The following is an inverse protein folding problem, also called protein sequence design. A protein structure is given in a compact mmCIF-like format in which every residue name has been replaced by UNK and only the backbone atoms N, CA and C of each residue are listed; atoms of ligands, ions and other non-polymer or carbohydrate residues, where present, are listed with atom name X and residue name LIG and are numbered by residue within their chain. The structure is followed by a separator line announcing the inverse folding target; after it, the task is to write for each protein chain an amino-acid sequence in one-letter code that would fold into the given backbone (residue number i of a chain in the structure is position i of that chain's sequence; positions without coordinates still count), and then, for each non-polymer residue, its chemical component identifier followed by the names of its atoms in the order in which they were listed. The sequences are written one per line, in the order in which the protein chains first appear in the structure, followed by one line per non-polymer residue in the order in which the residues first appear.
data_IF_654862628031
#
_entry.id   IF_654862628031
#
_cell.length_a   1.000
_cell.length_b   1.000
_cell.length_c   1.000
_cell.angle_alpha   90.00
_cell.angle_beta   90.00
_cell.angle_gamma   90.00
#
_symmetry.space_group_name_H-M   'P 1'
#
loop_
_entity.id
_entity.type
_entity.pdbx_description
1 polymer ?
#
# COMPACT_ATOMS: atom_id res chain seq x y z
N UNK A 1 5.76 -54.88 -26.56
CA UNK A 1 6.81 -54.24 -26.11
C UNK A 1 6.12 -54.37 -24.53
N UNK A 2 6.04 -55.09 -23.68
CA UNK A 2 5.72 -55.50 -22.20
C UNK A 2 6.60 -54.82 -21.19
N UNK A 3 6.44 -53.90 -20.35
CA UNK A 3 6.63 -53.01 -19.60
C UNK A 3 6.72 -53.66 -18.13
N UNK A 4 8.00 -53.97 -17.85
CA UNK A 4 8.34 -55.06 -16.53
C UNK A 4 8.17 -53.71 -15.71
N UNK A 5 7.26 -54.64 -13.98
CA UNK A 5 7.52 -54.25 -12.82
C UNK A 5 8.23 -53.32 -12.51
N UNK A 6 9.99 -53.00 -12.38
CA UNK A 6 10.88 -52.28 -12.54
C UNK A 6 10.49 -50.72 -13.22
N UNK A 7 9.87 -51.07 -14.32
CA UNK A 7 9.88 -49.96 -15.15
C UNK A 7 8.74 -49.16 -14.61
N UNK A 8 7.68 -49.88 -14.03
CA UNK A 8 6.22 -49.29 -13.62
C UNK A 8 6.41 -48.37 -12.41
N UNK A 9 7.66 -49.35 -11.81
CA UNK A 9 8.04 -48.55 -9.97
C UNK A 9 9.03 -47.26 -10.05
N UNK A 10 9.76 -47.58 -11.64
CA UNK A 10 10.69 -45.90 -12.00
C UNK A 10 9.88 -45.07 -12.05
N UNK A 11 8.59 -45.12 -12.94
CA UNK A 11 7.75 -44.27 -13.29
C UNK A 11 6.99 -43.47 -12.01
N UNK A 12 6.49 -44.53 -11.16
CA UNK A 12 5.77 -44.38 -10.11
C UNK A 12 6.89 -43.40 -9.29
N UNK A 13 7.90 -43.68 -8.38
CA UNK A 13 8.99 -42.57 -8.50
C UNK A 13 9.16 -41.71 -8.53
N UNK A 14 9.01 -41.64 -10.22
CA UNK A 14 9.41 -40.20 -11.09
C UNK A 14 8.31 -39.42 -10.88
N UNK A 15 7.27 -40.04 -10.72
CA UNK A 15 5.87 -39.00 -10.55
C UNK A 15 5.32 -38.37 -9.16
N UNK A 16 5.81 -39.33 -8.17
CA UNK A 16 5.82 -38.69 -6.46
C UNK A 16 6.82 -37.50 -6.16
N UNK A 17 7.85 -37.18 -6.97
CA UNK A 17 9.20 -36.74 -6.82
C UNK A 17 8.67 -35.04 -7.65
N UNK A 18 7.27 -35.42 -8.55
CA UNK A 18 6.65 -34.02 -9.18
C UNK A 18 6.03 -33.94 -8.25
N UNK A 19 5.28 -34.37 -7.45
CA UNK A 19 4.29 -33.76 -6.80
C UNK A 19 4.20 -33.05 -5.65
N UNK A 20 5.82 -32.86 -5.26
CA UNK A 20 6.13 -32.22 -3.65
C UNK A 20 6.73 -31.22 -3.57
N UNK A 21 6.58 -30.38 -4.88
CA UNK A 21 7.48 -28.53 -4.87
C UNK A 21 6.28 -27.42 -5.79
N UNK A 22 4.92 -27.58 -4.91
CA UNK A 22 4.36 -26.71 -4.18
C UNK A 22 5.20 -25.51 -3.81
N UNK A 23 5.53 -24.34 -4.82
CA UNK A 23 6.28 -23.44 -4.07
C UNK A 23 5.16 -22.30 -2.48
N UNK A 24 5.67 -22.79 -1.02
CA UNK A 24 4.53 -22.03 -0.51
C UNK A 24 5.10 -20.72 -0.93
N UNK A 25 4.31 -20.13 -0.94
CA UNK A 25 4.42 -18.76 -1.13
C UNK A 25 3.88 -18.00 -0.21
N UNK A 26 4.99 -17.97 1.07
CA UNK A 26 4.96 -17.48 2.00
C UNK A 26 4.32 -15.46 1.76
N UNK A 27 3.38 -15.53 2.17
CA UNK A 27 2.85 -13.99 2.37
C UNK A 27 3.40 -13.83 3.80
N UNK A 28 4.07 -12.51 3.46
CA UNK A 28 4.41 -11.82 4.74
C UNK A 28 3.76 -11.18 5.57
N UNK A 29 3.41 -11.65 6.56
CA UNK A 29 2.58 -10.83 7.47
C UNK A 29 3.07 -9.60 7.96
N UNK A 30 2.58 -8.59 7.43
CA UNK A 30 3.43 -7.02 8.23
C UNK A 30 2.70 -7.23 9.79
N UNK A 31 3.28 -6.89 10.37
CA UNK A 31 2.76 -6.62 12.16
C UNK A 31 2.21 -4.64 11.77
N UNK A 32 1.58 -4.66 12.77
CA UNK A 32 0.84 -3.55 13.04
C UNK A 32 0.64 -2.33 11.67
N UNK A 33 0.15 -3.13 10.63
CA UNK A 33 0.09 -2.90 9.22
C UNK A 33 -1.74 -1.86 9.01
N UNK A 34 -2.21 -1.67 10.32
CA UNK A 34 -3.55 -0.93 10.20
C UNK A 34 -3.51 0.24 10.74
N UNK A 35 -4.35 1.08 10.94
CA UNK A 35 -4.32 2.87 11.53
C UNK A 35 -6.26 2.13 11.37
N UNK A 36 -6.83 3.35 12.37
CA UNK A 36 -7.82 3.18 13.03
C UNK A 36 -8.55 4.86 13.14
N UNK A 37 -9.84 4.84 13.05
CA UNK A 37 -10.18 6.59 13.01
C UNK A 37 -10.07 6.61 14.17
N UNK A 38 -10.12 7.73 14.99
CA UNK A 38 -9.95 8.43 16.70
C UNK A 38 -11.91 7.18 16.84
N UNK A 39 -12.43 7.42 16.18
CA UNK A 39 -13.96 7.12 16.90
C UNK A 39 -13.84 5.26 16.37
N UNK A 40 -12.67 4.58 15.51
CA UNK A 40 -12.68 3.24 15.27
C UNK A 40 -12.95 3.13 13.91
N UNK A 41 -14.06 3.69 13.28
CA UNK A 41 -15.16 3.43 12.57
C UNK A 41 -14.75 3.03 10.87
N UNK A 42 -13.27 3.48 10.67
CA UNK A 42 -12.76 3.64 9.85
C UNK A 42 -11.41 2.74 10.15
N UNK A 43 -10.85 1.98 9.16
CA UNK A 43 -9.70 0.99 9.19
C UNK A 43 -9.18 1.55 7.84
N UNK A 44 -7.57 1.89 7.77
CA UNK A 44 -6.93 2.02 6.74
C UNK A 44 -5.78 0.37 7.02
N UNK A 45 -5.33 -0.24 6.22
CA UNK A 45 -4.61 -1.67 5.97
C UNK A 45 -3.75 -1.65 5.19
N UNK A 46 -2.51 -1.43 5.67
CA UNK A 46 -1.16 -1.49 4.41
C UNK A 46 -1.06 -2.80 3.96
N UNK A 47 -0.79 -3.23 3.01
CA UNK A 47 -0.04 -5.05 2.07
C UNK A 47 0.64 -4.28 1.43
N UNK A 48 1.31 -5.93 1.25
CA UNK A 48 2.49 -6.11 -0.15
C UNK A 48 1.35 -7.62 -0.92
N UNK A 49 1.52 -7.07 -2.37
CA UNK A 49 1.18 -8.47 -3.21
C UNK A 49 2.47 -8.52 -4.21
N UNK A 50 3.04 -9.53 -4.38
CA UNK A 50 4.00 -9.68 -5.54
C UNK A 50 4.84 -8.53 -5.27
N UNK A 51 5.66 -8.39 -4.14
CA UNK A 51 6.37 -6.95 -3.71
C UNK A 51 6.10 -5.66 -4.06
N UNK A 52 4.71 -5.31 -4.07
CA UNK A 52 3.94 -4.55 -4.71
C UNK A 52 3.02 -3.68 -3.32
N UNK A 53 3.63 -2.86 -2.82
CA UNK A 53 2.67 -1.84 -2.13
C UNK A 53 1.22 -1.22 -2.29
N UNK A 54 0.63 -2.55 -1.42
CA UNK A 54 -0.83 -1.62 -1.62
C UNK A 54 -1.68 -1.04 -0.25
N UNK A 55 -2.63 -0.57 0.02
CA UNK A 55 -3.72 -0.28 0.71
C UNK A 55 -5.25 -0.30 0.75
N UNK A 56 -6.31 -0.83 1.61
CA UNK A 56 -7.72 -0.99 1.45
C UNK A 56 -7.98 0.03 2.87
N UNK A 57 -9.31 0.18 2.35
CA UNK A 57 -9.68 0.96 3.07
C UNK A 57 -11.08 0.48 3.76
N UNK A 58 -11.58 0.19 4.81
CA UNK A 58 -13.17 -0.05 5.38
C UNK A 58 -13.65 1.08 6.39
N UNK A 59 -14.51 1.33 6.19
CA UNK A 59 -16.17 1.86 7.20
C UNK A 59 -16.96 0.57 7.74
N UNK A 60 -16.88 1.21 9.11
CA UNK A 60 -18.34 0.18 9.51
C UNK A 60 -18.08 -1.66 9.35
N UNK A 61 -16.87 -1.95 8.78
CA UNK A 61 -17.27 -3.50 8.39
C UNK A 61 -17.35 -3.26 6.80
N UNK A 62 -17.94 -2.53 5.98
CA UNK A 62 -17.90 -2.44 4.70
C UNK A 62 -16.79 -2.00 4.28
N UNK A 63 -15.83 -2.06 2.78
CA UNK A 63 -14.84 -2.01 1.68
C UNK A 63 -15.68 -0.31 1.74
N UNK A 64 -14.46 0.29 1.68
CA UNK A 64 -14.72 2.00 0.83
C UNK A 64 -13.93 1.48 -0.58
N UNK A 65 -12.57 1.22 0.00
CA UNK A 65 -11.33 0.64 -0.97
C UNK A 65 -10.88 -0.37 -1.35
N UNK A 66 -11.29 -1.12 -1.82
CA UNK A 66 -10.64 -2.45 -2.22
C UNK A 66 -9.20 -2.49 -2.12
N UNK A 67 -8.07 -3.62 -2.65
CA UNK A 67 -6.70 -3.67 -2.92
C UNK A 67 -6.28 -2.31 -4.17
N UNK A 68 -5.23 -1.58 -3.50
CA UNK A 68 -5.27 0.13 -4.02
C UNK A 68 -3.48 0.00 -4.54
N UNK A 69 -3.15 -0.06 -5.30
CA UNK A 69 -1.82 0.20 -5.26
C UNK A 69 -1.19 1.63 -5.19
N UNK A 70 0.38 1.17 -4.72
CA UNK A 70 1.12 2.48 -5.12
C UNK A 70 2.22 2.64 -5.52
N UNK A 71 2.75 4.04 -6.28
CA UNK A 71 4.00 3.48 -6.35
C UNK A 71 4.50 4.82 -7.73
N UNK A 72 6.01 4.96 -8.04
CA UNK A 72 5.90 5.96 -8.98
C UNK A 72 6.46 5.13 -10.29
N UNK A 73 6.78 5.74 -11.35
CA UNK A 73 7.75 5.42 -12.44
C UNK A 73 8.22 6.80 -12.09
N UNK A 74 10.03 6.97 -11.96
CA UNK A 74 11.06 7.89 -11.83
C UNK A 74 11.50 7.59 -13.62
N UNK A 75 12.41 8.60 -14.17
CA UNK A 75 13.16 8.52 -14.83
C UNK A 75 14.43 7.89 -14.71
N UNK A 76 14.93 7.22 -13.43
CA UNK A 76 16.54 6.80 -13.37
C UNK A 76 15.65 5.13 -12.52
N UNK A 77 14.66 4.35 -13.09
CA UNK A 77 13.70 3.46 -12.77
C UNK A 77 12.52 3.49 -11.92
N UNK A 78 11.46 3.00 -11.34
CA UNK A 78 10.79 2.78 -10.85
C UNK A 78 10.60 2.47 -9.08
N UNK A 79 9.80 2.82 -8.67
CA UNK A 79 9.28 2.50 -6.96
C UNK A 79 7.90 2.01 -6.78
N UNK A 80 7.56 0.38 -7.49
CA UNK A 80 6.03 0.47 -8.30
C UNK A 80 6.56 -1.20 -7.52
N UNK A 81 7.31 -1.98 -7.89
CA UNK A 81 7.93 -2.63 -7.90
C UNK A 81 9.15 -3.50 -7.07
N UNK A 82 9.47 -4.75 -6.35
CA UNK A 82 10.32 -5.28 -5.72
C UNK A 82 10.77 -4.65 -4.80
N UNK A 83 9.48 -3.84 -3.60
CA UNK A 83 9.45 -3.45 -2.68
C UNK A 83 9.28 -4.13 -1.49
N UNK A 84 9.62 -3.74 -0.18
CA UNK A 84 9.20 -4.10 0.87
C UNK A 84 9.19 -3.56 2.47
N UNK A 85 8.60 -3.61 2.83
CA UNK A 85 8.04 -2.58 3.98
C UNK A 85 9.21 -2.94 5.25
N UNK A 86 9.73 -2.08 5.82
CA UNK A 86 11.16 -2.09 6.53
C UNK A 86 10.63 -1.33 8.16
N UNK A 87 9.34 -0.35 8.77
CA UNK A 87 9.18 0.03 9.55
C UNK A 87 7.88 0.50 9.23
N UNK A 88 6.87 0.07 10.51
CA UNK A 88 5.55 0.88 10.39
C UNK A 88 5.30 1.65 11.74
N UNK A 89 5.30 2.78 11.99
CA UNK A 89 5.17 3.27 13.23
C UNK A 89 3.74 3.86 13.44
N UNK A 90 3.48 4.44 14.55
CA UNK A 90 2.04 4.83 14.63
C UNK A 90 2.04 6.29 15.53
N UNK A 91 1.66 7.24 15.21
CA UNK A 91 1.18 7.92 15.74
C UNK A 91 -0.23 8.54 16.45
N UNK A 92 -0.89 9.53 17.20
CA UNK A 92 -1.72 10.12 17.01
C UNK A 92 -2.11 11.73 17.44
N UNK A 93 -2.71 12.34 16.58
CA UNK A 93 -2.46 13.69 16.99
C UNK A 93 -4.27 14.86 17.22
N UNK A 94 -4.33 15.50 18.19
CA UNK A 94 -5.37 15.90 18.40
C UNK A 94 -5.17 17.38 19.08
N UNK A 95 -5.72 18.85 18.07
CA UNK A 95 -5.15 19.79 18.23
C UNK A 95 -6.38 21.03 17.77
N UNK A 96 -6.76 21.91 18.43
CA UNK A 96 -8.00 22.50 18.05
C UNK A 96 -7.47 24.35 17.49
N UNK A 97 -7.13 24.41 16.70
CA UNK A 97 -6.94 25.79 16.25
C UNK A 97 -7.87 26.90 15.79
N UNK A 98 -7.52 28.13 16.00
CA UNK A 98 -8.32 29.24 15.54
C UNK A 98 -8.05 29.71 13.88
N UNK A 99 -9.16 29.63 13.23
CA UNK A 99 -8.61 30.98 12.31
C UNK A 99 -9.18 31.89 11.99
N UNK A 100 -8.73 33.22 11.14
CA UNK A 100 -9.61 34.63 11.47
C UNK A 100 -10.68 34.80 10.42
N UNK A 101 -10.72 34.28 9.50
CA UNK A 101 -12.11 34.08 8.36
C UNK A 101 -12.20 32.71 8.29
N UNK A 102 -13.47 32.40 7.50
CA UNK A 102 -14.43 31.03 7.29
C UNK A 102 -15.42 30.41 7.64
N UNK A 103 -16.06 29.78 7.67
CA UNK A 103 -17.11 29.33 8.30
C UNK A 103 -17.32 28.92 9.29
N UNK A 104 -15.67 27.90 10.02
CA UNK A 104 -15.43 27.62 11.38
C UNK A 104 -14.36 27.96 11.44
N UNK A 105 -14.73 29.07 13.00
CA UNK A 105 -14.11 29.43 13.98
C UNK A 105 -12.54 28.72 14.46
N UNK A 106 -13.02 27.47 14.77
CA UNK A 106 -12.56 26.52 15.47
C UNK A 106 -12.66 25.32 14.47
N UNK A 107 -11.16 25.15 14.61
CA UNK A 107 -11.31 23.69 13.48
C UNK A 107 -10.55 22.03 14.60
N UNK A 108 -10.52 21.12 14.71
CA UNK A 108 -10.19 20.37 15.57
C UNK A 108 -9.24 19.64 14.20
N UNK A 109 -7.93 19.22 14.39
CA UNK A 109 -7.18 18.57 13.81
C UNK A 109 -6.99 17.07 14.74
N UNK A 110 -8.10 15.86 14.42
CA UNK A 110 -7.79 14.72 15.36
C UNK A 110 -7.43 13.36 14.50
N UNK A 111 -6.45 13.38 14.20
CA UNK A 111 -6.27 12.04 13.71
C UNK A 111 -5.78 10.60 14.40
N UNK A 112 -5.61 9.47 13.61
CA UNK A 112 -4.27 8.81 13.99
C UNK A 112 -3.42 8.35 12.93
N UNK A 113 -1.97 8.29 12.91
CA UNK A 113 -1.42 8.37 12.23
C UNK A 113 -0.43 6.83 11.68
N UNK A 114 -0.64 6.49 10.68
CA UNK A 114 0.31 5.01 10.40
C UNK A 114 1.90 5.76 9.22
N UNK A 115 2.63 5.74 9.39
CA UNK A 115 3.89 5.78 8.54
C UNK A 115 4.43 5.03 8.05
N UNK A 116 4.76 4.41 7.00
CA UNK A 116 4.85 2.86 6.64
C UNK A 116 6.24 3.60 5.55
N UNK A 117 7.60 3.08 6.37
CA UNK A 117 8.61 2.98 5.31
C UNK A 117 9.28 1.96 4.15
N UNK A 118 9.05 2.60 3.18
CA UNK A 118 8.78 1.22 2.18
C UNK A 118 10.48 1.32 2.01
N UNK A 119 11.21 0.18 1.20
CA UNK A 119 12.50 0.40 0.89
C UNK A 119 12.10 -1.05 -0.64
N UNK A 120 12.59 0.14 -1.42
CA UNK A 120 13.12 -0.54 -3.18
C UNK A 120 14.14 -1.58 -3.12
N UNK A 121 14.15 -3.13 -3.20
CA UNK A 121 14.78 -4.05 -2.98
C UNK A 121 16.10 -4.00 -4.19
N UNK A 122 15.55 -3.36 -5.41
CA UNK A 122 17.09 -3.26 -6.55
C UNK A 122 18.42 -2.73 -5.67
N UNK A 123 18.86 -2.42 -7.31
CA UNK A 123 20.26 -1.99 -6.66
C UNK A 123 20.74 -0.81 -6.43
N UNK A 124 19.78 0.07 -6.58
CA UNK A 124 19.19 1.67 -6.65
C UNK A 124 19.57 1.64 -4.88
N UNK A 125 18.43 0.45 -4.14
CA UNK A 125 18.03 0.21 -2.54
C UNK A 125 17.45 1.67 -1.93
N UNK A 126 16.27 2.31 -2.89
CA UNK A 126 16.08 3.53 -2.04
C UNK A 126 14.90 3.41 -1.02
N UNK A 127 14.29 4.70 -0.52
CA UNK A 127 13.34 4.30 0.90
C UNK A 127 12.42 5.52 0.60
N UNK A 128 11.44 5.58 0.73
CA UNK A 128 10.33 6.23 0.95
C UNK A 128 9.55 6.54 1.75
N UNK A 129 8.62 7.31 2.54
CA UNK A 129 7.80 7.03 3.33
C UNK A 129 6.45 7.24 2.86
N UNK A 130 5.25 6.58 3.23
CA UNK A 130 3.78 7.03 2.77
C UNK A 130 3.02 7.72 4.48
N UNK A 131 2.51 8.05 4.31
CA UNK A 131 2.05 8.83 5.60
C UNK A 131 0.87 8.60 5.57
N UNK A 132 -0.04 7.93 6.05
CA UNK A 132 -1.22 7.91 6.51
C UNK A 132 -1.66 8.95 7.33
N UNK A 133 -2.87 9.69 7.53
CA UNK A 133 -3.80 9.73 8.52
C UNK A 133 -5.45 9.68 8.38
N UNK A 134 -5.57 9.23 9.62
CA UNK A 134 -7.12 8.70 9.25
C UNK A 134 -7.92 9.25 10.15
N UNK A 135 -8.71 10.11 9.97
CA UNK A 135 -9.74 10.58 10.67
C UNK A 135 -11.27 10.14 10.85
N UNK A 136 -11.93 10.80 11.34
CA UNK A 136 -13.73 10.05 11.77
C UNK A 136 -14.49 10.18 10.64
N UNK A 137 -14.34 11.10 9.73
CA UNK A 137 -14.69 11.58 8.40
C UNK A 137 -14.25 11.04 7.20
N UNK A 138 -12.76 10.60 7.18
CA UNK A 138 -12.09 10.42 6.00
C UNK A 138 -10.84 10.37 6.19
N UNK A 139 -9.94 10.04 5.08
CA UNK A 139 -8.23 9.52 5.41
C UNK A 139 -7.67 10.22 4.43
N UNK A 140 -5.89 10.82 4.34
CA UNK A 140 -5.41 11.00 3.69
C UNK A 140 -4.31 10.83 3.67
N UNK A 141 -3.38 10.76 2.35
CA UNK A 141 -2.01 10.28 2.58
C UNK A 141 -1.20 11.57 2.06
N UNK A 142 0.03 10.76 2.22
CA UNK A 142 1.50 11.76 1.26
C UNK A 142 2.31 10.92 1.35
N UNK A 143 3.27 11.27 0.12
CA UNK A 143 4.61 10.31 0.17
C UNK A 143 5.50 11.41 0.63
N UNK A 144 6.66 10.87 0.95
CA UNK A 144 8.33 11.50 1.74
C UNK A 144 9.13 10.85 1.42
N UNK A 145 10.06 11.71 0.81
CA UNK A 145 11.29 10.94 0.42
C UNK A 145 12.35 11.74 1.31
N UNK A 146 13.04 10.88 2.06
CA UNK A 146 14.26 10.72 3.09
C UNK A 146 15.28 11.02 2.35
N UNK A 147 16.09 12.34 2.30
CA UNK A 147 17.45 12.94 2.02
C UNK A 147 17.98 11.53 1.79
N UNK A 148 18.62 11.06 1.37
CA UNK A 148 19.10 9.57 1.11
C UNK A 148 20.37 9.83 -0.07
N UNK A 149 21.67 9.51 -0.16
CA UNK A 149 22.76 9.40 -1.02
C UNK A 149 22.24 9.15 -2.98
N UNK A 150 21.73 8.17 -2.60
CA UNK A 150 20.17 7.39 -3.72
C UNK A 150 19.13 7.82 -4.37
N UNK A 151 18.39 8.88 -4.09
CA UNK A 151 17.50 9.82 -3.83
C UNK A 151 17.49 11.15 -3.73
N UNK A 152 18.77 12.01 -3.96
CA UNK A 152 18.71 13.18 -3.83
C UNK A 152 17.82 14.00 -4.64
N UNK A 153 17.99 14.04 -6.32
CA UNK A 153 17.20 14.25 -6.89
C UNK A 153 16.73 13.47 -8.15
N UNK A 154 15.06 13.25 -8.62
CA UNK A 154 14.81 12.14 -9.13
C UNK A 154 13.78 13.34 -9.99
N UNK A 155 13.12 12.67 -11.10
CA UNK A 155 12.16 13.09 -11.60
C UNK A 155 10.88 11.88 -11.83
N UNK A 156 9.75 12.58 -11.29
CA UNK A 156 8.55 11.55 -11.59
C UNK A 156 8.17 11.91 -12.88
N UNK A 157 7.96 10.86 -13.41
CA UNK A 157 7.43 10.24 -14.76
C UNK A 157 6.10 9.71 -14.46
N UNK A 158 5.65 9.16 -13.58
CA UNK A 158 4.28 8.96 -13.27
C UNK A 158 3.85 8.59 -12.26
N UNK A 159 2.65 9.15 -11.02
CA UNK A 159 2.19 8.84 -9.95
C UNK A 159 1.39 7.23 -10.07
N UNK A 160 1.65 6.25 -9.88
CA UNK A 160 0.98 4.87 -10.07
C UNK A 160 -0.37 4.92 -8.72
N UNK A 161 -0.85 5.91 -8.02
CA UNK A 161 -1.73 5.95 -6.70
C UNK A 161 -2.74 5.49 -7.58
N UNK A 162 -3.14 4.53 -7.01
CA UNK A 162 -4.68 4.05 -7.36
C UNK A 162 -5.85 4.14 -6.45
N UNK A 163 -7.09 4.36 -6.71
CA UNK A 163 -8.33 4.25 -5.72
C UNK A 163 -9.15 3.43 -6.31
N UNK A 164 -9.23 1.99 -5.95
CA UNK A 164 -10.12 0.77 -6.50
C UNK A 164 -11.27 0.92 -6.07
N UNK A 165 -12.44 1.27 -6.13
CA UNK A 165 -13.80 1.27 -5.22
C UNK A 165 -14.37 -0.16 -5.86
N UNK A 166 -15.01 -0.96 -4.77
CA UNK A 166 -15.47 -2.02 -4.84
C UNK A 166 -16.68 -2.31 -6.10
N UNK A 167 -17.63 -1.06 -5.57
CA UNK A 167 -18.45 -0.85 -6.65
C UNK A 167 -18.93 0.63 -7.68
N UNK A 168 -20.02 0.14 -8.78
CA UNK A 168 -19.67 1.92 -8.88
C UNK A 168 -20.55 2.49 -8.92
N UNK A 169 -19.62 3.67 -8.24
CA UNK A 169 -20.17 5.04 -7.36
C UNK A 169 -20.67 6.12 -8.18
N UNK A 170 -21.10 7.01 -7.02
CA UNK A 170 -21.36 7.99 -8.29
C UNK A 170 -20.25 9.36 -7.73
N UNK A 171 -19.43 9.85 -9.07
CA UNK A 171 -18.22 10.85 -8.34
C UNK A 171 -18.69 11.80 -8.78
N UNK A 172 -18.16 13.06 -7.21
CA UNK A 172 -18.30 14.30 -8.31
C UNK A 172 -17.17 14.79 -8.32
N UNK A 173 -16.66 15.31 -9.28
CA UNK A 173 -15.04 15.82 -9.48
C UNK A 173 -15.08 17.46 -10.36
N UNK A 174 -14.35 17.98 -10.08
CA UNK A 174 -13.99 19.43 -10.93
C UNK A 174 -12.83 18.80 -11.80
N UNK A 175 -12.73 18.76 -13.19
CA UNK A 175 -11.73 18.78 -13.99
C UNK A 175 -10.86 19.93 -14.27
N UNK A 176 -9.71 19.42 -13.77
CA UNK A 176 -8.51 20.19 -13.95
C UNK A 176 -8.24 21.24 -15.12
N UNK A 177 -8.59 21.24 -16.07
CA UNK A 177 -8.56 22.17 -17.11
C UNK A 177 -9.54 22.87 -17.90
N UNK A 178 -10.88 23.36 -16.83
CA UNK A 178 -11.71 24.18 -17.00
C UNK A 178 -11.16 25.47 -17.47
N UNK A 179 -10.84 26.13 -18.26
CA UNK A 179 -10.51 27.34 -18.24
C UNK A 179 -12.42 28.30 -17.83
N UNK A 180 -12.16 28.66 -16.33
CA UNK A 180 -13.64 29.72 -16.14
C UNK A 180 -13.50 31.37 -16.78
#
# INVERSE_FOLDING_TARGET
MKLTYKDLLKVFCLFVVFMGFSPLTFAQTLKNNKVTSPDGKIILEVGLDKSKIYYKVSKEGKSILDKSFLGFDLKDGSLKDNLSVKNITHSKFDETWKQPWGEEIEVRNHYNEMKVLVKDNSKLSREFIIDFKVYDDGFGFRYEFPKQKNLNEFVIMDELTEFNFPEDHKIWSIPYNTEF
#
